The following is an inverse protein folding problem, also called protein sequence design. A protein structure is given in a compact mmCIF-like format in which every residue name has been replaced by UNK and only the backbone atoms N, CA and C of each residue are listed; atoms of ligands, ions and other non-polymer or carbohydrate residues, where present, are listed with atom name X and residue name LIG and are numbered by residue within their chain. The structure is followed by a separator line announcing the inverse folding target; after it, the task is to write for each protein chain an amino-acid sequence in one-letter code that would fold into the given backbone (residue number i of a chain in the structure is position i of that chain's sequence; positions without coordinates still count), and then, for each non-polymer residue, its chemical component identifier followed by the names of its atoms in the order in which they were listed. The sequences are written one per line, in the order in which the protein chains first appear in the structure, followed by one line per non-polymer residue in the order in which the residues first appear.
data_IF_630953284057
#
_entry.id   IF_630953284057
#
_cell.length_a   1.000
_cell.length_b   1.000
_cell.length_c   1.000
_cell.angle_alpha   90.00
_cell.angle_beta   90.00
_cell.angle_gamma   90.00
#
_symmetry.space_group_name_H-M   'P 1'
#
loop_
_entity.id
_entity.type
_entity.pdbx_description
1 polymer ?
#
# COMPACT_ATOMS: atom_id res chain seq x y z
N UNK A 1 23.72 -4.52 -6.49
CA UNK A 1 23.17 -3.19 -6.36
C UNK A 1 24.10 -2.79 -5.10
N UNK A 2 24.13 -4.04 -4.28
CA UNK A 2 25.37 -3.31 -3.31
C UNK A 2 26.46 -4.50 -3.48
N UNK A 3 27.18 -4.55 -4.45
CA UNK A 3 28.72 -4.99 -4.96
C UNK A 3 29.50 -4.85 -3.34
N UNK A 4 29.34 -3.50 -3.22
CA UNK A 4 30.65 -3.20 -2.51
C UNK A 4 30.14 -3.26 -0.74
N UNK A 5 29.20 -3.44 -0.68
CA UNK A 5 28.86 -3.83 0.84
C UNK A 5 28.01 -4.24 1.19
N UNK A 6 27.95 -4.84 2.63
CA UNK A 6 26.96 -5.31 3.14
C UNK A 6 25.27 -4.83 3.83
N UNK A 7 24.31 -5.41 3.46
CA UNK A 7 23.23 -4.94 3.82
C UNK A 7 23.39 -4.28 4.79
N UNK A 8 23.93 -4.07 6.21
CA UNK A 8 23.68 -4.08 7.54
C UNK A 8 24.76 -2.89 7.66
N UNK A 9 25.79 -2.95 6.95
CA UNK A 9 26.76 -1.77 6.96
C UNK A 9 26.89 -0.55 5.83
N UNK A 10 26.36 -0.62 4.76
CA UNK A 10 25.94 -0.29 3.77
C UNK A 10 25.63 1.69 4.51
N UNK A 11 25.82 2.56 4.22
CA UNK A 11 25.41 4.08 3.84
C UNK A 11 23.86 4.45 4.05
N UNK A 12 23.26 4.93 5.23
CA UNK A 12 22.29 6.04 4.25
C UNK A 12 22.28 6.96 3.89
N UNK A 13 24.02 7.90 3.78
CA UNK A 13 23.89 9.01 2.80
C UNK A 13 24.46 8.72 1.79
N UNK A 14 24.86 9.84 0.95
CA UNK A 14 25.40 9.57 -0.32
C UNK A 14 24.44 9.21 -1.79
N UNK A 15 24.84 8.86 -3.11
CA UNK A 15 24.39 8.76 -4.09
C UNK A 15 23.92 7.39 -3.82
N UNK A 16 23.05 6.89 -3.48
CA UNK A 16 21.66 6.26 -3.27
C UNK A 16 20.38 6.61 -3.47
N UNK A 17 19.50 5.36 -5.22
CA UNK A 17 18.08 5.74 -5.08
C UNK A 17 17.51 5.83 -3.92
N UNK A 18 16.71 6.89 -3.76
CA UNK A 18 15.35 7.30 -2.96
C UNK A 18 14.76 5.52 -1.92
N UNK A 19 14.50 4.75 -2.78
CA UNK A 19 13.93 3.52 -2.77
C UNK A 19 15.14 2.83 -1.91
N UNK A 20 16.52 2.79 -2.22
CA UNK A 20 17.67 1.93 -1.66
C UNK A 20 17.44 2.86 0.05
N UNK A 21 17.72 3.65 -0.13
CA UNK A 21 17.60 4.77 0.97
C UNK A 21 16.48 4.26 2.49
N UNK A 22 15.04 4.06 1.98
CA UNK A 22 13.73 4.06 2.69
C UNK A 22 14.19 2.67 2.78
N UNK A 23 14.53 1.54 2.32
CA UNK A 23 15.09 0.01 2.63
C UNK A 23 16.14 0.29 3.69
N UNK A 24 16.96 0.88 3.49
CA UNK A 24 18.22 0.98 4.55
C UNK A 24 17.98 1.31 5.68
N UNK A 25 16.35 2.14 5.96
CA UNK A 25 16.18 3.00 7.00
C UNK A 25 15.46 1.76 8.00
N UNK A 26 14.70 0.89 6.93
CA UNK A 26 14.05 -0.29 7.64
C UNK A 26 14.90 -1.00 8.44
N UNK A 27 16.22 -1.13 8.21
CA UNK A 27 17.13 -1.84 9.13
C UNK A 27 16.68 -2.53 10.29
N UNK A 28 16.33 -1.71 11.32
CA UNK A 28 16.09 -1.88 12.85
C UNK A 28 14.73 -2.45 12.93
N UNK A 29 13.86 -2.37 12.14
CA UNK A 29 12.31 -3.29 12.04
C UNK A 29 12.95 -4.90 11.51
N UNK A 30 13.56 -4.65 10.60
CA UNK A 30 14.35 -6.03 10.03
C UNK A 30 14.96 -6.69 11.06
N UNK A 31 15.72 -6.42 11.52
CA UNK A 31 16.73 -6.77 12.62
C UNK A 31 15.60 -7.84 13.90
N UNK A 32 14.42 -6.82 14.18
CA UNK A 32 14.09 -7.45 15.28
C UNK A 32 13.66 -8.75 14.83
N UNK A 33 12.93 -8.99 13.59
CA UNK A 33 12.07 -10.34 12.25
C UNK A 33 13.66 -11.76 11.89
N UNK A 34 14.59 -10.92 11.34
CA UNK A 34 15.51 -11.55 10.73
C UNK A 34 16.05 -12.59 11.96
N UNK A 35 16.26 -13.73 12.18
CA UNK A 35 16.85 -14.78 12.56
C UNK A 35 17.83 -15.56 11.82
N UNK A 36 19.18 -15.18 11.50
CA UNK A 36 20.01 -15.28 11.46
C UNK A 36 20.68 -17.09 12.24
N UNK A 37 20.55 -18.02 11.73
CA UNK A 37 21.07 -20.06 11.81
C UNK A 37 22.22 -20.04 11.22
N UNK A 38 23.78 -19.83 12.02
CA UNK A 38 25.09 -20.43 11.18
C UNK A 38 24.73 -22.00 11.42
N UNK A 39 24.83 -22.27 10.38
CA UNK A 39 25.61 -23.82 10.01
C UNK A 39 27.05 -23.71 9.50
N UNK A 40 27.01 -24.09 8.54
CA UNK A 40 28.48 -24.40 7.86
C UNK A 40 29.30 -22.96 8.07
N UNK A 41 28.75 -21.96 8.16
CA UNK A 41 29.03 -20.68 7.95
C UNK A 41 29.98 -20.31 6.90
N UNK A 42 29.48 -20.51 5.62
CA UNK A 42 29.76 -20.24 4.35
C UNK A 42 29.34 -19.21 4.05
N UNK A 43 27.93 -18.83 4.19
CA UNK A 43 27.34 -17.70 3.37
C UNK A 43 27.15 -16.21 4.19
N UNK A 44 27.48 -16.08 5.38
CA UNK A 44 27.69 -14.86 6.35
C UNK A 44 28.85 -14.52 6.71
N UNK A 45 28.66 -12.98 6.13
CA UNK A 45 29.74 -12.52 6.71
C UNK A 45 29.67 -12.47 8.37
N UNK A 46 31.22 -12.20 8.47
CA UNK A 46 31.71 -12.56 9.75
C UNK A 46 31.10 -11.10 10.82
N UNK A 47 31.84 -10.30 9.95
CA UNK A 47 32.28 -8.75 10.71
C UNK A 47 30.43 -8.11 10.73
N UNK A 48 29.70 -8.48 9.06
CA UNK A 48 28.88 -7.04 9.37
C UNK A 48 26.95 -7.99 9.63
N UNK A 49 27.01 -9.40 9.32
CA UNK A 49 25.53 -9.99 9.04
C UNK A 49 25.70 -9.97 10.88
N UNK A 50 24.17 -9.74 11.26
CA UNK A 50 23.57 -10.09 12.63
C UNK A 50 23.59 -11.48 13.01
N UNK A 51 24.61 -12.19 12.91
CA UNK A 51 24.38 -13.70 13.35
C UNK A 51 24.98 -13.76 14.95
N UNK A 52 25.62 -13.14 15.66
CA UNK A 52 25.99 -13.01 17.07
C UNK A 52 24.88 -12.50 17.42
N UNK A 53 24.04 -13.68 18.02
CA UNK A 53 22.41 -13.15 18.60
C UNK A 53 21.72 -12.33 18.41
N UNK A 54 21.71 -12.14 17.20
CA UNK A 54 20.73 -10.93 16.12
C UNK A 54 21.80 -9.55 16.27
N UNK A 55 22.76 -9.61 16.85
CA UNK A 55 23.82 -8.30 16.65
C UNK A 55 24.98 -8.59 15.63
N UNK A 56 25.42 -7.48 14.99
CA UNK A 56 27.26 -7.99 14.05
C UNK A 56 28.28 -7.53 15.04
N UNK A 57 29.47 -8.63 14.72
CA UNK A 57 30.59 -8.38 15.52
C UNK A 57 30.93 -6.91 15.02
N UNK A 58 30.75 -6.25 14.23
CA UNK A 58 31.64 -5.08 13.78
C UNK A 58 30.85 -4.04 14.85
N UNK A 59 29.00 -4.42 14.88
CA UNK A 59 28.41 -3.34 15.47
C UNK A 59 28.44 -3.05 17.30
N UNK A 60 28.81 -4.24 17.84
CA UNK A 60 29.17 -4.28 19.35
C UNK A 60 30.81 -4.61 19.94
N UNK A 61 31.55 -4.62 18.64
CA UNK A 61 32.85 -4.41 19.14
C UNK A 61 34.26 -3.50 18.15
N UNK A 62 32.95 -3.17 17.27
CA UNK A 62 33.67 -2.03 16.04
C UNK A 62 34.53 -2.40 15.76
N UNK A 63 35.55 -1.51 14.87
CA UNK A 63 36.91 -1.99 13.76
C UNK A 63 38.16 -2.89 14.66
N UNK A 64 37.91 -2.53 15.78
CA UNK A 64 39.07 -3.24 16.66
C UNK A 64 39.51 -4.51 16.10
N UNK A 65 38.39 -5.13 16.67
CA UNK A 65 38.54 -6.60 16.35
C UNK A 65 38.59 -7.45 14.62
N UNK A 66 38.76 -6.35 13.92
CA UNK A 66 38.85 -7.02 12.87
C UNK A 66 40.67 -6.94 12.61
N UNK A 67 41.26 -5.57 13.12
CA UNK A 67 42.51 -5.46 12.97
C UNK A 67 43.09 -6.62 13.59
N UNK A 68 42.57 -7.01 15.31
CA UNK A 68 43.27 -7.68 15.91
C UNK A 68 43.30 -9.33 15.30
N UNK A 69 42.15 -9.60 14.79
CA UNK A 69 42.31 -11.00 14.14
C UNK A 69 42.73 -11.14 13.19
N UNK A 70 43.70 -10.09 12.59
CA UNK A 70 44.28 -9.62 11.11
C UNK A 70 43.20 -10.37 9.75
N UNK A 71 42.48 -10.23 10.07
CA UNK A 71 41.78 -10.82 8.85
C UNK A 71 41.12 -9.93 8.14
N UNK A 72 40.82 -10.14 7.25
CA UNK A 72 39.80 -9.15 6.08
C UNK A 72 38.71 -8.65 6.37
N UNK A 73 38.00 -7.53 5.64
CA UNK A 73 36.73 -7.33 5.62
C UNK A 73 35.43 -8.21 4.91
N UNK A 74 36.16 -8.84 4.69
CA UNK A 74 34.86 -9.55 3.44
C UNK A 74 35.01 -11.16 4.12
N UNK A 75 35.58 -11.25 4.81
CA UNK A 75 35.57 -13.09 5.90
C UNK A 75 34.12 -13.26 6.31
N UNK A 76 33.99 -14.87 5.77
CA UNK A 76 32.74 -15.46 6.16
C UNK A 76 32.81 -16.19 7.28
N UNK A 77 31.99 -16.30 8.44
CA UNK A 77 31.87 -17.03 9.17
C UNK A 77 32.65 -18.22 9.37
N UNK A 78 32.55 -18.96 8.19
CA UNK A 78 33.38 -20.02 8.28
C UNK A 78 35.08 -20.31 8.70
N UNK A 79 35.79 -18.72 8.45
CA UNK A 79 36.68 -18.93 9.16
C UNK A 79 37.21 -18.81 10.12
N UNK A 80 36.00 -18.93 10.79
CA UNK A 80 36.29 -19.20 12.95
C UNK A 80 35.43 -20.68 13.34
N UNK A 81 35.18 -21.65 12.04
CA UNK A 81 34.49 -22.71 12.53
C UNK A 81 36.27 -23.58 12.13
N UNK A 82 36.24 -24.33 12.89
CA UNK A 82 37.53 -25.88 12.87
C UNK A 82 37.01 -27.01 13.23
N UNK A 83 36.80 -28.07 12.44
CA UNK A 83 36.57 -29.39 12.93
C UNK A 83 35.33 -28.98 13.85
N UNK A 84 34.29 -28.44 13.59
CA UNK A 84 32.89 -28.52 14.20
C UNK A 84 32.87 -27.79 15.77
N UNK A 85 34.09 -27.26 15.88
CA UNK A 85 33.96 -25.96 16.86
C UNK A 85 34.33 -24.05 16.37
N UNK A 86 33.83 -23.51 17.34
CA UNK A 86 34.64 -22.09 17.31
C UNK A 86 35.95 -21.92 17.69
N UNK A 87 36.67 -21.55 16.59
CA UNK A 87 37.78 -21.27 17.06
C UNK A 87 38.51 -19.50 17.19
N UNK A 88 38.29 -18.77 17.91
CA UNK A 88 38.77 -17.08 17.65
C UNK A 88 40.25 -17.15 18.53
N UNK A 89 41.00 -16.10 17.93
CA UNK A 89 42.32 -16.00 18.64
C UNK A 89 42.03 -15.18 19.90
N UNK A 90 42.85 -15.81 20.89
CA UNK A 90 42.60 -15.32 22.32
C UNK A 90 43.42 -14.12 22.54
N UNK A 91 44.41 -13.05 21.72
CA UNK A 91 45.05 -11.88 21.26
C UNK A 91 44.29 -10.66 22.28
N UNK A 92 43.06 -10.42 22.05
CA UNK A 92 42.38 -9.53 22.90
C UNK A 92 41.26 -9.78 23.35
N UNK A 93 40.83 -8.71 24.85
CA UNK A 93 39.69 -9.28 25.79
C UNK A 93 38.27 -9.00 24.59
N UNK A 94 38.59 -8.85 23.88
CA UNK A 94 37.07 -8.42 23.11
C UNK A 94 37.05 -9.59 22.31
N UNK A 95 37.99 -10.29 21.85
CA UNK A 95 37.81 -11.72 21.28
C UNK A 95 37.89 -12.80 21.77
N UNK A 96 38.33 -12.81 23.19
CA UNK A 96 38.12 -13.55 24.31
C UNK A 96 36.57 -13.70 24.56
N UNK A 97 35.98 -12.40 24.87
CA UNK A 97 34.52 -12.69 25.20
C UNK A 97 33.50 -12.91 23.91
N UNK A 98 34.23 -12.69 22.63
CA UNK A 98 33.24 -13.23 21.62
C UNK A 98 33.53 -14.54 21.63
N UNK A 99 34.35 -15.20 22.16
CA UNK A 99 35.07 -16.98 22.09
C UNK A 99 33.92 -17.22 22.85
N UNK A 100 33.67 -16.60 23.89
CA UNK A 100 32.54 -16.77 25.09
C UNK A 100 31.24 -17.09 24.42
N UNK A 101 30.92 -16.15 23.73
CA UNK A 101 29.27 -15.88 23.12
C UNK A 101 29.01 -16.77 22.29
N UNK A 102 29.81 -16.84 21.43
CA UNK A 102 29.54 -17.98 20.50
C UNK A 102 29.77 -18.99 20.59
N UNK A 103 30.20 -20.02 21.89
CA UNK A 103 30.42 -21.04 21.82
C UNK A 103 28.30 -21.57 22.40
N UNK A 104 27.45 -20.90 22.56
CA UNK A 104 26.10 -21.31 22.86
C UNK A 104 25.57 -21.30 21.06
N UNK A 105 26.08 -20.50 20.15
CA UNK A 105 25.53 -20.81 18.70
C UNK A 105 26.24 -22.18 18.34
N UNK A 106 24.94 -22.88 17.71
CA UNK A 106 24.76 -24.11 17.64
C UNK A 106 25.53 -23.80 16.10
N UNK A 107 26.75 -25.18 15.85
CA UNK A 107 26.85 -25.14 14.39
C UNK A 107 27.05 -26.31 13.73
N UNK A 108 26.54 -26.72 12.65
CA UNK A 108 26.64 -27.72 11.77
C UNK A 108 26.97 -27.80 10.32
N UNK A 109 27.27 -29.49 9.90
CA UNK A 109 27.54 -29.43 8.08
C UNK A 109 26.76 -28.70 6.85
N UNK A 110 25.13 -28.54 7.98
CA UNK A 110 24.78 -27.90 6.84
C UNK A 110 24.40 -26.50 6.71
N UNK A 111 24.17 -25.98 5.37
CA UNK A 111 23.98 -24.70 4.88
C UNK A 111 23.45 -23.88 6.08
N UNK A 112 24.09 -22.08 6.31
CA UNK A 112 23.86 -21.09 6.97
C UNK A 112 22.28 -20.98 6.69
N UNK A 113 20.88 -20.50 7.11
CA UNK A 113 19.99 -20.44 6.84
C UNK A 113 19.30 -18.97 7.22
N UNK A 114 18.58 -18.11 6.90
CA UNK A 114 18.06 -17.06 7.41
C UNK A 114 16.53 -17.40 7.63
N UNK A 115 15.55 -17.12 8.51
CA UNK A 115 14.38 -17.36 9.34
C UNK A 115 13.92 -16.07 9.10
N UNK A 116 12.60 -16.14 9.28
CA UNK A 116 11.40 -14.70 9.83
C UNK A 116 10.74 -15.17 10.66
N UNK A 117 10.93 -14.57 12.19
CA UNK A 117 10.06 -14.68 13.21
C UNK A 117 10.91 -16.13 13.93
N UNK A 118 10.25 -17.49 13.06
CA UNK A 118 10.43 -18.55 13.36
C UNK A 118 11.11 -19.15 12.51
N UNK A 119 12.09 -19.98 13.57
CA UNK A 119 13.48 -21.34 12.89
C UNK A 119 12.36 -22.72 12.62
N UNK A 120 12.20 -22.61 10.97
CA UNK A 120 12.05 -24.12 10.31
C UNK A 120 10.46 -23.64 9.75
N UNK A 121 10.04 -22.23 9.50
CA UNK A 121 8.75 -21.80 9.20
C UNK A 121 9.96 -21.23 7.63
N UNK A 122 8.47 -21.33 6.66
CA UNK A 122 8.87 -20.67 5.47
C UNK A 122 8.17 -19.47 5.79
N UNK A 123 9.42 -18.65 4.82
CA UNK A 123 9.21 -17.23 4.56
C UNK A 123 7.96 -16.75 3.80
N UNK A 124 6.93 -15.77 4.41
CA UNK A 124 5.48 -15.39 3.31
C UNK A 124 5.43 -14.05 4.17
N UNK A 125 5.52 -13.51 2.68
CA UNK A 125 4.93 -11.90 2.43
C UNK A 125 3.54 -11.56 3.13
N UNK A 126 2.77 -12.47 3.01
CA UNK A 126 1.86 -12.39 4.23
C UNK A 126 2.17 -12.69 6.01
N UNK A 127 2.68 -13.62 6.07
CA UNK A 127 2.63 -13.45 7.87
C UNK A 127 3.77 -11.94 8.28
N UNK A 128 4.89 -11.54 7.01
CA UNK A 128 5.99 -10.87 7.60
C UNK A 128 5.06 -9.50 7.39
N UNK A 129 3.98 -8.81 6.78
CA UNK A 129 3.49 -7.79 7.18
C UNK A 129 2.62 -7.81 8.46
N UNK A 130 1.89 -9.09 8.36
CA UNK A 130 0.84 -8.72 9.48
C UNK A 130 1.88 -8.62 11.35
N UNK A 131 3.06 -9.15 11.20
CA UNK A 131 3.90 -8.55 12.17
C UNK A 131 4.42 -7.47 12.12
N UNK A 132 4.66 -6.93 11.47
CA UNK A 132 5.24 -5.47 11.08
C UNK A 132 4.67 -4.72 10.90
N UNK A 133 2.72 -4.78 10.58
CA UNK A 133 2.36 -3.82 10.30
C UNK A 133 1.84 -2.91 11.41
N UNK A 134 1.47 -1.86 12.28
CA UNK A 134 0.50 -1.29 12.86
C UNK A 134 -0.85 -1.60 12.68
N UNK A 135 -1.52 -2.78 13.53
CA UNK A 135 -2.63 -2.59 13.63
C UNK A 135 -3.69 -1.88 14.20
N UNK A 136 -4.68 -1.18 13.38
CA UNK A 136 -5.41 -0.14 13.59
C UNK A 136 -7.05 -0.65 13.74
N UNK A 137 -8.08 -0.20 14.64
CA UNK A 137 -9.47 -0.78 14.03
C UNK A 137 -9.93 -0.31 13.18
N UNK A 138 -10.95 -1.44 12.39
CA UNK A 138 -11.47 -1.14 11.70
C UNK A 138 -12.73 -0.31 11.47
N UNK A 139 -12.38 0.63 10.15
CA UNK A 139 -12.91 1.73 9.86
C UNK A 139 -14.32 1.32 9.63
N UNK A 140 -15.74 2.04 9.65
CA UNK A 140 -16.74 1.26 8.92
C UNK A 140 -16.69 1.37 7.58
N UNK A 141 -16.29 2.06 6.92
CA UNK A 141 -16.36 2.86 5.44
C UNK A 141 -15.61 1.72 4.86
N UNK A 142 -14.38 0.83 5.43
CA UNK A 142 -13.50 0.13 4.94
C UNK A 142 -14.12 -0.81 3.40
N UNK A 143 -14.91 -1.17 3.37
CA UNK A 143 -15.64 -1.81 2.65
C UNK A 143 -16.24 -0.87 1.26
N UNK A 144 -16.51 0.25 1.50
CA UNK A 144 -16.90 1.04 0.56
C UNK A 144 -15.78 1.36 -0.17
N UNK A 145 -14.51 1.09 0.22
CA UNK A 145 -13.40 1.67 -0.79
C UNK A 145 -12.81 0.02 -1.28
N UNK A 146 -12.35 -0.73 -0.29
CA UNK A 146 -11.64 -2.06 -0.47
C UNK A 146 -12.55 -3.09 -0.94
N UNK A 147 -13.11 -3.15 -1.87
CA UNK A 147 -13.75 -4.52 -2.38
C UNK A 147 -13.15 -5.16 -3.87
N UNK A 148 -13.34 -5.86 -3.80
CA UNK A 148 -12.54 -6.99 -5.08
C UNK A 148 -12.89 -6.19 -6.42
N UNK A 149 -14.47 -5.61 -6.23
CA UNK A 149 -14.55 -4.73 -7.74
C UNK A 149 -14.16 -3.56 -7.76
N UNK A 150 -13.16 -2.67 -6.89
CA UNK A 150 -13.10 -1.80 -7.55
C UNK A 150 -12.25 -1.62 -8.25
N UNK A 151 -11.82 0.22 -8.70
CA UNK A 151 -10.67 0.46 -9.67
C UNK A 151 -9.71 1.09 -8.84
N UNK A 152 -8.11 0.71 -8.68
CA UNK A 152 -7.47 1.18 -7.54
C UNK A 152 -7.12 2.64 -7.58
N UNK A 153 -6.73 2.87 -8.54
CA UNK A 153 -7.10 4.61 -9.15
C UNK A 153 -8.02 5.66 -8.20
N UNK A 154 -9.01 4.64 -8.18
CA UNK A 154 -10.58 5.49 -8.01
C UNK A 154 -10.88 4.98 -5.71
N UNK A 155 -10.04 3.94 -5.67
CA UNK A 155 -10.00 3.71 -4.38
C UNK A 155 -9.07 4.36 -3.61
N UNK A 156 -7.77 4.11 -3.88
CA UNK A 156 -7.01 5.13 -3.75
C UNK A 156 -7.19 6.85 -3.19
N UNK A 157 -7.70 7.10 -4.45
CA UNK A 157 -8.21 8.81 -3.99
C UNK A 157 -9.18 8.87 -3.35
N UNK A 158 -10.29 7.93 -3.30
CA UNK A 158 -11.15 8.09 -2.20
C UNK A 158 -10.81 7.81 -0.79
N UNK A 159 -9.82 6.52 -0.38
CA UNK A 159 -9.25 6.67 1.10
C UNK A 159 -9.00 8.08 1.30
N UNK A 160 -7.75 8.80 0.36
CA UNK A 160 -6.83 9.92 0.24
C UNK A 160 -7.76 10.98 0.98
N UNK A 161 -9.50 10.78 0.57
CA UNK A 161 -10.78 11.97 0.70
C UNK A 161 -11.37 11.53 2.12
N UNK A 162 -11.43 10.21 2.50
CA UNK A 162 -12.07 9.82 4.00
C UNK A 162 -10.88 9.61 4.95
N UNK A 163 -9.22 10.58 4.68
CA UNK A 163 -8.28 9.99 5.24
C UNK A 163 -8.18 11.55 5.68
N UNK A 164 -8.81 12.63 4.41
CA UNK A 164 -8.77 14.29 4.55
C UNK A 164 -7.26 14.72 4.39
N UNK A 165 -6.68 13.66 3.35
CA UNK A 165 -5.32 13.85 2.88
C UNK A 165 -5.06 13.71 1.12
N UNK A 166 -6.13 14.44 0.61
CA UNK A 166 -6.12 15.34 -0.45
C UNK A 166 -5.19 16.81 0.14
N UNK A 167 -4.23 17.27 -0.95
CA UNK A 167 -3.48 18.47 -0.75
C UNK A 167 -4.71 19.68 -1.31
N UNK A 168 -5.53 20.17 -0.47
CA UNK A 168 -6.09 21.01 -0.78
C UNK A 168 -6.28 22.60 -0.86
N UNK A 169 -6.24 23.59 -1.23
CA UNK A 169 -5.67 24.69 -1.05
C UNK A 169 -5.53 25.20 0.32
N UNK A 170 -6.40 25.11 1.33
CA UNK A 170 -6.47 25.51 2.63
C UNK A 170 -5.60 24.70 3.17
N UNK A 171 -5.14 23.39 2.98
CA UNK A 171 -3.90 22.80 3.40
C UNK A 171 -2.33 22.99 2.77
N UNK A 172 -2.68 23.61 1.56
CA UNK A 172 -1.03 24.14 0.92
C UNK A 172 -0.82 25.78 0.99
N UNK A 173 -2.01 26.64 1.78
CA UNK A 173 -1.93 27.90 2.52
C UNK A 173 -1.16 27.47 3.56
N UNK A 174 -1.67 26.53 4.32
CA UNK A 174 -0.84 26.38 5.74
C UNK A 174 0.51 26.12 5.83
N UNK A 175 0.84 25.12 4.26
CA UNK A 175 2.12 24.79 4.20
C UNK A 175 3.21 25.54 3.27
N UNK A 176 2.58 26.92 3.21
CA UNK A 176 3.16 28.15 2.84
C UNK A 176 3.49 28.01 1.20
N UNK A 177 2.99 27.00 0.41
CA UNK A 177 2.81 26.40 -0.92
C UNK A 177 2.11 27.39 -1.95
N UNK A 178 1.11 27.73 -1.28
CA UNK A 178 0.11 29.00 -2.11
C UNK A 178 -0.33 29.99 -1.21
N UNK A 179 -0.74 31.16 -2.08
CA UNK A 179 -1.06 32.56 -1.32
C UNK A 179 -3.01 32.75 -1.04
N UNK A 180 -3.26 31.66 -1.79
CA UNK A 180 -4.84 32.07 -1.78
C UNK A 180 -5.49 30.52 -2.10
N UNK A 181 -6.65 30.22 -1.72
CA UNK A 181 -7.57 29.46 -1.21
C UNK A 181 -8.82 29.40 -2.01
N UNK A 182 -8.94 30.27 -2.94
CA UNK A 182 -10.18 30.26 -3.91
C UNK A 182 -10.83 29.37 -4.35
N UNK A 183 -11.64 28.54 -4.24
CA UNK A 183 -12.47 27.67 -5.13
C UNK A 183 -11.63 27.18 -6.66
N UNK A 184 -11.07 26.25 -6.80
CA UNK A 184 -10.59 26.32 -8.59
C UNK A 184 -11.57 26.02 -9.49
N UNK A 185 -12.84 25.58 -9.24
CA UNK A 185 -14.16 25.68 -9.85
C UNK A 185 -14.73 26.84 -9.91
N UNK A 186 -14.03 28.14 -9.42
CA UNK A 186 -14.94 29.43 -9.39
C UNK A 186 -15.85 30.22 -9.24
N UNK A 187 -16.22 29.40 -7.39
CA UNK A 187 -17.34 29.18 -7.22
C UNK A 187 -17.89 30.28 -6.26
N UNK A 188 -16.58 31.06 -5.94
CA UNK A 188 -16.86 32.68 -5.06
C UNK A 188 -16.14 31.92 -3.76
N UNK A 189 -16.18 30.32 -3.19
CA UNK A 189 -15.60 29.65 -1.44
C UNK A 189 -14.37 29.18 -2.06
N UNK A 190 -13.97 29.22 -0.08
CA UNK A 190 -12.77 28.38 -0.28
C UNK A 190 -12.61 27.32 -0.52
N UNK A 191 -11.79 26.61 -1.16
CA UNK A 191 -10.98 24.84 -1.30
C UNK A 191 -10.54 25.06 -0.50
N UNK A 192 -12.04 23.74 0.57
CA UNK A 192 -11.70 22.83 1.24
C UNK A 192 -11.84 21.38 0.75
N UNK A 193 -11.57 20.19 1.29
CA UNK A 193 -11.63 18.89 1.15
C UNK A 193 -13.33 18.96 0.90
N UNK A 194 -14.19 19.63 1.89
CA UNK A 194 -15.83 19.39 1.93
C UNK A 194 -16.35 20.00 0.73
N UNK A 195 -15.52 21.18 0.97
CA UNK A 195 -16.65 21.96 -0.14
C UNK A 195 -16.15 21.36 -1.68
N UNK A 196 -14.73 21.50 -2.16
CA UNK A 196 -13.97 21.20 -3.51
C UNK A 196 -15.23 19.40 -3.59
N UNK A 197 -15.35 18.40 -2.63
CA UNK A 197 -16.01 17.01 -3.67
C UNK A 197 -17.90 17.29 -2.97
N UNK A 198 -18.04 18.38 -2.42
CA UNK A 198 -20.03 18.13 -1.88
C UNK A 198 -20.53 19.01 -1.87
N UNK A 199 -19.79 20.20 -1.82
CA UNK A 199 -20.60 21.68 -1.46
C UNK A 199 -20.21 22.27 -2.43
N UNK A 200 -19.41 22.76 -3.03
CA UNK A 200 -19.37 23.62 -4.61
C UNK A 200 -20.06 23.34 -5.78
N UNK A 201 -21.01 24.31 -6.24
CA UNK A 201 -22.05 24.00 -7.00
C UNK A 201 -21.62 23.27 -8.27
N UNK A 202 -20.61 23.17 -9.05
CA UNK A 202 -20.20 22.52 -9.73
C UNK A 202 -19.78 20.74 -9.70
N UNK A 203 -19.11 20.54 -8.20
CA UNK A 203 -19.09 19.42 -7.80
C UNK A 203 -20.58 18.85 -7.57
N UNK A 204 -21.72 19.66 -7.01
CA UNK A 204 -23.11 18.91 -6.89
C UNK A 204 -23.82 18.51 -8.07
N UNK A 205 -23.53 19.67 -9.28
CA UNK A 205 -24.54 19.29 -10.39
C UNK A 205 -23.60 17.76 -10.80
N UNK A 206 -22.88 17.32 -10.43
CA UNK A 206 -21.70 15.86 -11.10
C UNK A 206 -22.63 14.87 -10.06
N UNK A 207 -22.53 14.91 -8.81
CA UNK A 207 -23.22 14.28 -7.74
C UNK A 207 -24.58 13.77 -7.78
N UNK A 208 -25.18 15.17 -8.32
CA UNK A 208 -26.30 15.07 -8.68
C UNK A 208 -26.93 13.82 -9.84
N UNK A 209 -26.54 14.10 -11.29
CA UNK A 209 -26.59 13.15 -12.07
C UNK A 209 -26.13 11.69 -11.26
N UNK A 210 -25.42 11.52 -11.15
CA UNK A 210 -24.42 10.48 -10.95
C UNK A 210 -25.52 9.61 -10.31
N UNK A 211 -26.15 10.43 -8.81
CA UNK A 211 -27.03 9.71 -7.93
C UNK A 211 -28.33 9.19 -8.65
N UNK A 212 -28.79 10.08 -9.65
CA UNK A 212 -29.70 9.92 -10.66
C UNK A 212 -29.49 8.73 -11.54
N UNK A 213 -28.32 8.38 -12.02
CA UNK A 213 -28.12 7.74 -12.38
C UNK A 213 -27.92 5.63 -11.83
N UNK A 214 -27.86 6.08 -10.51
CA UNK A 214 -27.77 5.31 -9.45
C UNK A 214 -29.39 4.99 -9.27
N UNK A 215 -30.56 5.60 -9.37
CA UNK A 215 -31.77 5.59 -9.34
C UNK A 215 -32.11 6.30 -7.93
N UNK A 216 -31.51 6.90 -7.39
CA UNK A 216 -31.25 8.09 -6.05
C UNK A 216 -31.93 8.93 -6.09
N UNK A 217 -32.67 9.95 -6.01
CA UNK A 217 -33.44 11.07 -5.58
C UNK A 217 -33.09 11.54 -4.06
N UNK A 218 -32.53 12.44 -3.90
CA UNK A 218 -32.30 13.26 -2.62
C UNK A 218 -31.54 13.95 -2.79
N UNK A 219 -31.12 14.74 -2.09
CA UNK A 219 -30.63 16.00 -1.92
C UNK A 219 -28.61 15.57 -1.37
N UNK A 220 -27.96 16.24 -1.79
CA UNK A 220 -26.57 15.80 -1.54
C UNK A 220 -26.47 16.25 -0.24
N UNK A 221 -26.38 15.17 0.89
CA UNK A 221 -25.49 15.54 2.25
C UNK A 221 -24.02 15.83 2.20
N UNK A 222 -24.18 16.83 3.60
CA UNK A 222 -22.87 16.63 3.91
C UNK A 222 -21.89 15.57 3.92
N UNK A 223 -20.62 15.90 3.59
CA UNK A 223 -19.40 14.94 3.55
C UNK A 223 -19.48 13.65 4.93
N UNK A 224 -19.80 13.60 5.85
CA UNK A 224 -20.13 12.94 7.43
C UNK A 224 -21.20 12.27 6.87
N UNK A 225 -21.95 13.28 6.47
CA UNK A 225 -23.75 12.09 6.51
C UNK A 225 -23.58 11.48 4.83
N UNK A 226 -22.66 11.52 4.24
CA UNK A 226 -23.09 11.10 2.78
C UNK A 226 -21.78 9.57 2.70
N UNK A 227 -21.17 10.07 4.21
CA UNK A 227 -19.77 8.69 3.87
C UNK A 227 -20.66 7.33 5.05
N UNK A 228 -21.46 8.06 5.95
CA UNK A 228 -22.57 7.12 7.03
C UNK A 228 -23.30 6.61 5.76
N UNK A 229 -24.06 7.16 4.66
CA UNK A 229 -25.50 6.56 4.12
C UNK A 229 -24.72 5.28 3.14
N UNK A 230 -23.91 5.87 2.13
CA UNK A 230 -23.12 4.97 1.89
C UNK A 230 -22.39 3.80 2.24
N UNK A 231 -21.75 3.83 3.81
CA UNK A 231 -21.53 2.76 4.65
C UNK A 231 -22.50 1.79 5.15
N UNK A 232 -23.87 2.19 5.28
CA UNK A 232 -25.15 1.85 5.44
C UNK A 232 -25.98 0.88 4.01
N UNK A 233 -25.57 1.98 3.13
CA UNK A 233 -26.40 1.40 1.52
C UNK A 233 -26.27 0.87 0.84
N UNK A 234 -24.77 0.74 0.63
CA UNK A 234 -23.87 -0.16 0.15
C UNK A 234 -22.85 -1.57 0.47
N UNK A 235 -23.46 -2.03 1.94
CA UNK A 235 -23.48 -3.04 2.30
C UNK A 235 -23.77 -4.41 2.04
N UNK A 236 -22.76 -5.20 1.22
CA UNK A 236 -23.11 -6.68 0.51
C UNK A 236 -22.73 -6.77 -1.09
N UNK A 237 -22.94 -7.31 -1.24
CA UNK A 237 -22.41 -7.70 -2.52
C UNK A 237 -23.16 -7.18 -3.92
N UNK A 238 -24.71 -7.42 -3.74
CA UNK A 238 -25.56 -7.10 -4.67
C UNK A 238 -25.29 -5.71 -5.76
N UNK A 239 -25.45 -5.92 -6.94
CA UNK A 239 -25.45 -4.87 -8.27
C UNK A 239 -25.46 -3.66 -7.87
N UNK A 240 -26.16 -3.41 -7.25
CA UNK A 240 -26.57 -1.88 -6.66
C UNK A 240 -25.46 -1.30 -5.86
N UNK A 241 -25.65 -2.61 -4.59
CA UNK A 241 -24.69 -2.12 -4.12
C UNK A 241 -22.83 -1.93 -4.71
N UNK A 242 -22.76 -2.49 -5.58
CA UNK A 242 -21.62 -2.65 -6.28
C UNK A 242 -21.54 -1.44 -6.98
N UNK A 243 -22.46 -0.99 -7.58
CA UNK A 243 -22.64 0.75 -8.44
C UNK A 243 -22.53 1.55 -8.03
N UNK A 244 -22.61 1.45 -6.37
CA UNK A 244 -23.09 2.90 -5.71
C UNK A 244 -21.40 3.00 -5.04
N UNK A 245 -20.71 2.10 -4.53
CA UNK A 245 -19.53 2.00 -4.25
C UNK A 245 -18.49 2.51 -5.45
N UNK A 246 -18.49 2.08 -6.66
CA UNK A 246 -17.65 2.22 -7.93
C UNK A 246 -18.41 3.74 -8.05
N UNK A 247 -19.43 4.05 -8.30
CA UNK A 247 -19.63 5.65 -8.65
C UNK A 247 -18.98 6.48 -7.63
N UNK A 248 -19.28 6.62 -6.11
CA UNK A 248 -18.65 7.43 -5.31
C UNK A 248 -17.39 7.17 -5.41
N UNK A 249 -16.74 6.40 -5.57
CA UNK A 249 -14.76 6.10 -5.95
C UNK A 249 -14.66 7.11 -7.42
N UNK A 250 -15.37 7.31 -8.32
CA UNK A 250 -14.98 7.06 -9.46
C UNK A 250 -15.52 8.93 -9.76
N UNK A 251 -16.23 9.61 -8.67
CA UNK A 251 -16.61 10.64 -9.08
C UNK A 251 -16.10 11.51 -8.01
N UNK A 252 -15.27 10.93 -7.07
CA UNK A 252 -14.52 11.36 -5.81
C UNK A 252 -13.39 11.75 -6.62
N UNK A 253 -12.58 10.59 -7.59
CA UNK A 253 -11.53 10.33 -8.14
C UNK A 253 -11.31 11.50 -9.09
N UNK A 254 -12.55 11.28 -10.34
CA UNK A 254 -12.66 12.80 -11.49
C UNK A 254 -13.17 14.18 -11.03
N UNK A 255 -13.36 14.14 -9.98
CA UNK A 255 -13.61 15.78 -9.21
C UNK A 255 -12.26 16.17 -8.53
N UNK A 256 -10.94 15.40 -8.49
CA UNK A 256 -9.96 15.23 -7.96
C UNK A 256 -9.00 15.56 -8.97
N UNK A 257 -8.97 14.84 -10.10
CA UNK A 257 -8.49 14.67 -11.37
C UNK A 257 -8.62 16.60 -11.51
N UNK A 258 -10.19 16.87 -12.43
CA UNK A 258 -10.20 17.97 -13.19
C UNK A 258 -9.56 19.35 -12.29
N UNK A 259 -9.90 18.79 -10.95
CA UNK A 259 -9.25 20.30 -9.61
C UNK A 259 -7.58 20.51 -9.73
N UNK A 260 -7.08 19.57 -10.43
CA UNK A 260 -5.50 19.25 -10.52
C UNK A 260 -5.25 19.61 -12.20
N UNK A 261 -6.57 19.20 -13.10
CA UNK A 261 -6.52 20.00 -14.41
C UNK A 261 -6.65 21.18 -14.63
N UNK A 262 -7.27 21.82 -13.79
CA UNK A 262 -7.27 23.63 -13.62
C UNK A 262 -6.11 23.99 -13.15
N UNK A 263 -5.64 23.29 -11.88
CA UNK A 263 -4.22 23.94 -11.15
C UNK A 263 -3.23 23.78 -12.46
N UNK A 264 -2.98 22.73 -12.84
CA UNK A 264 -1.39 22.16 -13.80
C UNK A 264 -1.64 22.72 -15.18
N UNK A 265 -3.03 22.29 -16.01
CA UNK A 265 -2.71 22.45 -17.23
C UNK A 265 -3.37 23.49 -18.06
N UNK A 266 -4.00 24.46 -16.61
CA UNK A 266 -5.60 25.72 -17.38
C UNK A 266 -6.73 24.91 -18.38
N UNK A 267 -7.04 23.82 -17.72
CA UNK A 267 -8.41 22.99 -18.59
C UNK A 267 -9.23 23.10 -17.75
N UNK A 268 -10.33 23.40 -18.56
CA UNK A 268 -11.51 23.35 -17.85
C UNK A 268 -12.44 22.65 -18.62
N UNK A 269 -13.27 21.22 -18.04
CA UNK A 269 -14.10 20.48 -18.45
C UNK A 269 -15.73 21.26 -17.68
N UNK A 270 -16.50 21.16 -18.70
CA UNK A 270 -18.10 21.02 -17.88
C UNK A 270 -18.37 19.90 -17.56
N UNK A 271 -19.17 19.83 -16.55
CA UNK A 271 -19.39 18.52 -15.08
C UNK A 271 -19.63 17.57 -16.01
N UNK A 272 -20.68 17.63 -17.05
CA UNK A 272 -21.16 16.66 -17.86
C UNK A 272 -20.41 15.82 -18.44
N UNK A 273 -19.20 16.05 -19.07
CA UNK A 273 -17.91 15.66 -19.32
C UNK A 273 -17.09 14.51 -17.82
N UNK A 274 -17.37 15.08 -16.90
CA UNK A 274 -16.66 14.23 -15.58
C UNK A 274 -17.93 13.68 -15.63
N UNK A 275 -18.63 13.51 -15.63
CA UNK A 275 -20.44 12.96 -15.17
C UNK A 275 -20.13 11.45 -16.71
N UNK A 276 -19.86 11.97 -17.45
CA UNK A 276 -19.79 10.69 -18.68
C UNK A 276 -17.92 9.65 -18.37
N UNK A 277 -17.46 10.40 -18.37
CA UNK A 277 -15.89 9.28 -17.62
C UNK A 277 -16.38 8.85 -16.46
N UNK A 278 -17.02 9.32 -15.18
CA UNK A 278 -17.31 8.17 -14.16
C UNK A 278 -18.08 7.60 -15.13
N UNK A 279 -19.18 7.52 -15.63
CA UNK A 279 -20.68 6.51 -16.20
C UNK A 279 -19.71 5.48 -17.39
N UNK A 280 -18.57 5.97 -17.98
CA UNK A 280 -17.30 5.20 -19.04
C UNK A 280 -16.74 3.86 -17.98
N UNK A 281 -15.97 4.55 -16.60
CA UNK A 281 -15.29 3.67 -15.30
C UNK A 281 -15.65 2.89 -15.39
N UNK A 282 -17.00 3.30 -14.54
CA UNK A 282 -17.96 2.09 -13.88
C UNK A 282 -18.67 1.21 -14.95
N UNK A 283 -19.43 1.70 -16.29
CA UNK A 283 -19.67 0.72 -17.06
C UNK A 283 -18.48 -0.20 -17.59
N UNK A 284 -17.65 0.11 -17.37
CA UNK A 284 -16.51 -0.90 -18.54
C UNK A 284 -16.04 -1.94 -17.32
N UNK A 285 -15.83 -1.36 -16.21
CA UNK A 285 -15.86 -2.28 -14.77
C UNK A 285 -16.38 -3.47 -14.63
N UNK A 286 -18.17 -3.04 -15.35
CA UNK A 286 -19.19 -4.69 -14.73
C UNK A 286 -19.54 -4.60 -16.03
N UNK A 287 -19.06 -4.56 -17.13
CA UNK A 287 -19.34 -5.48 -18.34
C UNK A 287 -18.75 -6.52 -18.16
N UNK A 288 -18.18 -6.61 -17.78
CA UNK A 288 -17.57 -8.33 -17.91
C UNK A 288 -17.76 -9.19 -16.61
N UNK A 289 -18.54 -9.82 -16.16
CA UNK A 289 -19.48 -11.12 -15.56
C UNK A 289 -20.82 -10.23 -15.19
N UNK A 290 -21.69 -9.40 -15.72
CA UNK A 290 -22.85 -9.25 -15.52
C UNK A 290 -23.23 -10.41 -15.85
N UNK A 291 -23.85 -11.14 -14.93
CA UNK A 291 -24.27 -12.35 -15.00
C UNK A 291 -25.86 -11.60 -14.82
N UNK A 292 -27.23 -11.58 -15.65
CA UNK A 292 -28.18 -11.41 -16.26
C UNK A 292 -29.41 -11.71 -14.74
N UNK A 293 -29.86 -10.88 -13.86
CA UNK A 293 -30.43 -10.93 -12.95
C UNK A 293 -31.69 -9.99 -13.94
N UNK A 294 -32.68 -10.93 -13.88
CA UNK A 294 -33.75 -10.03 -14.57
C UNK A 294 -35.29 -9.17 -13.96
N UNK A 295 -34.40 -8.51 -12.53
CA UNK A 295 -35.39 -7.28 -11.74
C UNK A 295 -35.00 -5.91 -12.42
N UNK A 296 -36.34 -5.11 -12.94
CA UNK A 296 -36.20 -4.10 -13.92
C UNK A 296 -35.50 -2.82 -12.83
N UNK A 297 -34.96 -3.36 -11.66
CA UNK A 297 -34.15 -2.49 -10.92
C UNK A 297 -32.81 -2.67 -11.54
N UNK A 298 -32.64 -3.89 -12.25
CA UNK A 298 -31.18 -4.22 -12.31
C UNK A 298 -30.79 -3.58 -13.93
N UNK A 299 -32.37 -3.76 -14.55
CA UNK A 299 -32.01 -3.72 -16.17
C UNK A 299 -32.31 -1.88 -15.95
N UNK A 300 -32.79 -1.07 -15.23
CA UNK A 300 -32.52 0.59 -15.36
C UNK A 300 -31.00 0.93 -15.09
N UNK A 301 -30.42 -0.36 -13.66
CA UNK A 301 -29.17 0.51 -13.74
C UNK A 301 -28.06 0.43 -15.12
N UNK A 302 -28.23 -0.85 -15.51
CA UNK A 302 -28.03 -1.57 -16.70
C UNK A 302 -27.73 -0.02 -17.52
N UNK A 303 -28.73 0.39 -18.46
CA UNK A 303 -29.25 1.03 -19.21
C UNK A 303 -28.54 2.69 -18.53
N UNK A 304 -28.67 2.92 -17.33
CA UNK A 304 -28.03 4.26 -17.01
C UNK A 304 -26.66 4.47 -16.75
N UNK A 305 -26.14 2.99 -16.65
CA UNK A 305 -24.45 2.88 -16.34
C UNK A 305 -23.99 2.38 -17.83
N UNK A 306 -25.26 2.19 -19.17
CA UNK A 306 -23.95 1.75 -20.69
C UNK A 306 -23.39 0.60 -20.30
N UNK A 307 -24.32 -0.42 -19.30
CA UNK A 307 -23.47 -1.74 -19.16
C UNK A 307 -24.08 -2.76 -19.92
N UNK A 308 -23.74 -3.63 -20.53
CA UNK A 308 -24.12 -4.57 -21.70
C UNK A 308 -24.94 -5.42 -20.81
N UNK A 309 -26.14 -5.81 -21.24
CA UNK A 309 -26.93 -7.14 -20.78
C UNK A 309 -26.74 -8.40 -21.54
N UNK A 310 -25.93 -9.80 -20.92
CA UNK A 310 -25.60 -10.11 -21.82
C UNK A 310 -27.00 -10.92 -22.73
N UNK A 311 -26.53 -11.29 -24.17
CA UNK A 311 -27.69 -12.31 -24.97
C UNK A 311 -28.25 -13.27 -24.49
N UNK A 312 -29.08 -13.38 -24.11
CA UNK A 312 -29.37 -14.80 -24.03
C UNK A 312 -29.30 -15.74 -25.10
N UNK A 313 -28.28 -17.44 -25.09
CA UNK A 313 -27.88 -18.19 -25.95
C UNK A 313 -29.37 -18.82 -26.10
N UNK A 314 -30.22 -17.88 -27.53
CA UNK A 314 -31.49 -18.79 -28.04
C UNK A 314 -31.35 -20.06 -28.41
N UNK A 315 -30.77 -20.98 -27.62
CA UNK A 315 -30.53 -22.38 -28.34
C UNK A 315 -31.32 -23.53 -26.96
N UNK A 316 -31.53 -23.03 -25.93
CA UNK A 316 -32.42 -24.52 -24.93
C UNK A 316 -34.00 -24.67 -24.58
N UNK A 317 -34.41 -23.83 -26.29
CA UNK A 317 -35.93 -24.22 -26.50
C UNK A 317 -36.67 -25.08 -27.57
N UNK A 318 -35.77 -25.66 -27.85
CA UNK A 318 -36.14 -26.81 -29.08
C UNK A 318 -35.43 -27.96 -28.69
N UNK A 319 -35.60 -28.54 -27.41
CA UNK A 319 -35.35 -30.44 -27.59
C UNK A 319 -36.67 -30.90 -26.49
N UNK A 320 -37.74 -30.29 -26.61
CA UNK A 320 -39.37 -31.11 -25.91
C UNK A 320 -40.32 -30.41 -26.58
N UNK A 321 -40.25 -31.31 -28.04
CA UNK A 321 -41.61 -31.61 -29.37
C UNK A 321 -41.34 -32.61 -29.47
#
# INVERSE_FOLDING_TARGET
LLHRYNFWYAPTTGLISWSWRQLLLLRPLAREHIIYRCGNGELFSLWYDPWLHGESVHALYGHRVIYDTGLGRSVRVKCMIREGEWQWPQTSCDLIDIQHRVQNIPISSAPDSIHWNKIGEAFSTACAWQVTRRRSNVVPWHGVVWHPKRIPKHAFSLWLALRGAHRTKDKLLAAGVVQDTACVFHCGENETMVHLFFQCPYSAKVWRDVLSMCNIYRPILSWPNEVLWMTSHAKGKEFHHTIRKLAFAATTYHLWIERNRRCFKNRFLPYQEIVQMVRQDVGAKLAYGNNSKRDEHHHSLCVNWGIPMGETREGDVLLHG
#
